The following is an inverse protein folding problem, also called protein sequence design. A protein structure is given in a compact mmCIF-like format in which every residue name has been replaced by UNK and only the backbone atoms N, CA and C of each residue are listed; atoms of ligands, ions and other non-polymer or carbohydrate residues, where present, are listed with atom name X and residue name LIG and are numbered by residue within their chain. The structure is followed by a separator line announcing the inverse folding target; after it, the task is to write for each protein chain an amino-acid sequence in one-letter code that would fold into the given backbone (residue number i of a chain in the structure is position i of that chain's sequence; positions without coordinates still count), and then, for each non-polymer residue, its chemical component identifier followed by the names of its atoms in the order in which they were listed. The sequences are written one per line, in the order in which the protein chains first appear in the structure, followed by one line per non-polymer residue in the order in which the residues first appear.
data_IF_311353171598
#
_entry.id   IF_311353171598
#
_cell.length_a   1.000
_cell.length_b   1.000
_cell.length_c   1.000
_cell.angle_alpha   90.00
_cell.angle_beta   90.00
_cell.angle_gamma   90.00
#
_symmetry.space_group_name_H-M   'P 1'
#
loop_
_entity.id
_entity.type
_entity.pdbx_description
1 polymer ?
#
# COMPACT_ATOMS: atom_id res chain seq x y z
N UNK A 1 -31.35 7.44 -31.55
CA UNK A 1 -30.23 7.81 -30.33
C UNK A 1 -29.99 7.20 -29.12
N UNK A 2 -28.83 6.81 -29.76
CA UNK A 2 -28.03 5.80 -28.34
C UNK A 2 -27.29 6.63 -26.62
N UNK A 3 -28.21 5.76 -25.87
CA UNK A 3 -28.21 6.36 -24.75
C UNK A 3 -26.76 6.46 -24.72
N UNK A 4 -26.06 7.33 -24.01
CA UNK A 4 -24.51 7.13 -23.37
C UNK A 4 -24.52 6.77 -22.36
N UNK A 5 -24.64 5.35 -21.93
CA UNK A 5 -24.56 4.77 -21.04
C UNK A 5 -22.74 4.59 -20.13
N UNK A 6 -22.04 5.25 -20.55
CA UNK A 6 -20.74 5.18 -20.11
C UNK A 6 -20.46 6.03 -18.65
N UNK A 7 -21.53 6.94 -18.11
CA UNK A 7 -21.44 7.47 -16.92
C UNK A 7 -22.32 6.19 -16.11
N UNK A 8 -22.90 6.10 -16.22
CA UNK A 8 -23.66 4.67 -15.44
C UNK A 8 -22.93 3.58 -15.22
N UNK A 9 -22.26 3.29 -16.36
CA UNK A 9 -21.35 1.83 -16.33
C UNK A 9 -20.56 2.19 -15.44
N UNK A 10 -19.78 3.27 -15.29
CA UNK A 10 -18.93 4.09 -14.67
C UNK A 10 -18.56 4.07 -13.08
N UNK A 11 -20.31 4.38 -12.57
CA UNK A 11 -20.96 4.28 -11.50
C UNK A 11 -21.32 3.14 -10.95
N UNK A 12 -21.63 2.32 -12.01
CA UNK A 12 -21.84 1.03 -11.45
C UNK A 12 -20.55 0.06 -10.95
N UNK A 13 -19.98 -0.18 -11.81
CA UNK A 13 -18.12 -0.73 -11.54
C UNK A 13 -17.55 -0.16 -10.67
N UNK A 14 -17.51 1.08 -10.11
CA UNK A 14 -16.84 1.74 -9.33
C UNK A 14 -17.22 1.41 -7.76
N UNK A 15 -18.92 1.06 -7.46
CA UNK A 15 -19.75 0.91 -6.74
C UNK A 15 -19.41 -1.03 -6.60
N UNK A 16 -19.30 -1.82 -7.39
CA UNK A 16 -19.51 -2.92 -7.44
C UNK A 16 -18.05 -4.04 -7.39
N UNK A 17 -16.78 -2.41 -8.05
CA UNK A 17 -15.77 -3.10 -7.87
C UNK A 17 -15.63 -3.18 -6.03
N UNK A 18 -15.30 -1.98 -6.14
CA UNK A 18 -14.93 -1.55 -4.52
C UNK A 18 -15.82 -2.62 -3.21
N UNK A 19 -17.02 -3.16 -3.83
CA UNK A 19 -17.94 -4.68 -3.13
C UNK A 19 -17.27 -5.45 -3.22
N UNK A 20 -16.66 -5.96 -4.24
CA UNK A 20 -16.00 -7.27 -4.64
C UNK A 20 -14.73 -7.09 -4.11
N UNK A 21 -13.93 -6.06 -3.87
CA UNK A 21 -12.52 -6.11 -3.62
C UNK A 21 -12.57 -6.70 -1.74
N UNK A 22 -13.48 -5.43 -1.41
CA UNK A 22 -13.72 -5.67 0.23
C UNK A 22 -14.18 -6.45 0.71
N UNK A 23 -14.77 -7.26 0.18
CA UNK A 23 -15.41 -8.90 0.56
C UNK A 23 -14.74 -9.83 0.23
N UNK A 24 -13.48 -9.84 -0.99
CA UNK A 24 -12.62 -10.53 -1.09
C UNK A 24 -11.55 -10.83 -0.38
N UNK A 25 -11.14 -9.55 -0.04
CA UNK A 25 -10.50 -9.42 1.06
C UNK A 25 -10.61 -9.86 2.62
N UNK A 26 -12.17 -9.77 2.90
CA UNK A 26 -12.29 -9.94 4.09
C UNK A 26 -12.29 -11.51 4.17
N UNK A 27 -13.04 -11.90 3.42
CA UNK A 27 -13.10 -13.73 3.34
C UNK A 27 -11.78 -14.19 3.13
N UNK A 28 -10.52 -13.42 2.47
CA UNK A 28 -9.39 -13.86 2.99
C UNK A 28 -8.75 -13.72 4.11
N UNK A 29 -8.77 -12.65 5.27
CA UNK A 29 -8.97 -12.30 6.56
C UNK A 29 -9.34 -13.73 7.05
N UNK A 30 -10.68 -14.05 6.98
CA UNK A 30 -11.29 -15.01 7.53
C UNK A 30 -11.12 -16.63 7.50
N UNK A 31 -10.21 -16.51 6.51
CA UNK A 31 -9.91 -17.82 6.22
C UNK A 31 -8.40 -17.85 6.88
N UNK A 32 -7.36 -16.82 7.03
CA UNK A 32 -6.32 -16.89 7.61
C UNK A 32 -6.37 -17.25 8.78
N UNK A 33 -7.08 -16.02 9.27
CA UNK A 33 -7.39 -16.19 10.95
C UNK A 33 -8.18 -17.93 11.35
N UNK A 34 -8.94 -18.68 10.13
CA UNK A 34 -9.73 -19.84 10.33
C UNK A 34 -7.72 -21.13 10.50
N UNK A 35 -7.16 -20.50 9.06
CA UNK A 35 -6.28 -21.29 9.26
C UNK A 35 -4.91 -20.91 10.20
N UNK A 36 -4.93 -20.24 11.36
CA UNK A 36 -4.55 -19.68 12.04
C UNK A 36 -4.58 -20.01 13.76
N UNK A 37 -6.17 -20.87 13.53
CA UNK A 37 -7.05 -21.51 14.70
C UNK A 37 -7.95 -19.98 15.80
N UNK A 38 -7.61 -18.96 15.00
CA UNK A 38 -8.13 -18.08 15.73
C UNK A 38 -10.07 -18.10 16.63
N UNK A 39 -9.95 -18.22 17.84
CA UNK A 39 -11.31 -18.60 18.23
C UNK A 39 -12.00 -17.46 17.87
N UNK A 40 -11.83 -16.21 16.88
CA UNK A 40 -12.98 -14.74 16.78
C UNK A 40 -13.65 -15.31 15.87
N UNK A 41 -13.53 -16.41 15.04
CA UNK A 41 -13.94 -16.60 14.07
C UNK A 41 -15.13 -17.35 13.72
N UNK A 42 -16.15 -16.69 13.33
CA UNK A 42 -17.36 -17.58 13.12
C UNK A 42 -17.89 -18.24 11.89
N UNK A 43 -18.37 -19.17 11.76
CA UNK A 43 -18.72 -20.05 10.41
C UNK A 43 -19.64 -19.41 9.90
N UNK A 44 -20.76 -18.62 10.44
CA UNK A 44 -21.57 -17.87 10.26
C UNK A 44 -21.25 -16.72 9.09
N UNK A 45 -20.18 -16.04 9.66
CA UNK A 45 -19.82 -14.95 9.22
C UNK A 45 -18.84 -15.11 7.97
N UNK A 46 -18.47 -16.56 7.89
CA UNK A 46 -17.38 -16.73 6.40
C UNK A 46 -18.64 -17.09 5.29
N UNK A 47 -19.60 -17.37 5.88
CA UNK A 47 -21.08 -18.37 5.04
C UNK A 47 -21.72 -16.97 4.37
N UNK A 48 -21.99 -15.90 5.08
CA UNK A 48 -22.48 -14.53 5.39
C UNK A 48 -21.30 -13.81 3.97
N UNK A 49 -20.04 -13.77 4.29
CA UNK A 49 -19.25 -13.16 3.28
C UNK A 49 -19.00 -13.93 1.98
N UNK A 50 -19.27 -15.27 1.68
CA UNK A 50 -19.12 -15.97 0.81
C UNK A 50 -20.74 -15.53 -0.35
N UNK A 51 -21.36 -15.73 0.53
CA UNK A 51 -23.14 -15.59 -0.41
C UNK A 51 -23.00 -13.92 -0.72
N UNK A 52 -22.38 -13.04 -0.07
CA UNK A 52 -22.21 -11.89 -0.86
C UNK A 52 -21.43 -11.38 -1.74
N UNK A 53 -20.09 -12.05 -1.96
CA UNK A 53 -19.18 -12.36 -2.86
C UNK A 53 -19.83 -12.80 -4.15
N UNK A 54 -20.85 -13.84 -4.18
CA UNK A 54 -21.58 -14.59 -4.81
C UNK A 54 -22.69 -13.55 -6.24
N UNK A 55 -22.94 -13.23 -4.89
CA UNK A 55 -24.38 -12.09 -5.41
C UNK A 55 -23.45 -10.61 -5.90
N UNK A 56 -22.47 -10.39 -5.61
CA UNK A 56 -21.75 -9.42 -6.42
C UNK A 56 -20.88 -9.46 -7.63
N UNK A 57 -20.25 -10.72 -7.56
CA UNK A 57 -19.94 -11.51 -8.88
C UNK A 57 -21.29 -11.60 -9.84
N UNK A 58 -22.42 -11.87 -9.50
CA UNK A 58 -23.60 -11.98 -10.26
C UNK A 58 -23.86 -10.90 -10.98
N UNK A 59 -23.90 -9.57 -10.56
CA UNK A 59 -24.08 -8.03 -10.52
C UNK A 59 -22.40 -7.64 -11.56
N UNK A 60 -21.52 -7.90 -11.79
CA UNK A 60 -20.33 -7.38 -12.28
C UNK A 60 -20.66 -8.25 -13.64
N UNK A 61 -20.94 -9.61 -13.46
CA UNK A 61 -21.59 -10.39 -14.61
C UNK A 61 -22.50 -9.56 -15.32
N UNK A 62 -23.35 -9.49 -14.88
CA UNK A 62 -24.87 -9.00 -15.72
C UNK A 62 -23.83 -7.21 -16.02
N UNK A 63 -23.27 -6.57 -15.36
CA UNK A 63 -22.83 -5.43 -16.16
C UNK A 63 -21.76 -5.39 -17.03
N UNK A 64 -21.13 -6.28 -17.00
CA UNK A 64 -20.15 -6.89 -18.65
C UNK A 64 -21.18 -7.12 -19.60
N UNK A 65 -22.59 -7.20 -19.96
CA UNK A 65 -23.54 -7.09 -20.42
C UNK A 65 -24.00 -5.56 -20.98
N UNK A 66 -23.91 -4.72 -20.59
CA UNK A 66 -24.33 -3.11 -20.23
C UNK A 66 -25.64 -3.26 -19.31
N UNK A 67 -25.92 -4.36 -18.33
CA UNK A 67 -26.78 -4.40 -17.14
C UNK A 67 -26.41 -3.54 -16.18
N UNK A 68 -26.58 -1.87 -16.41
CA UNK A 68 -26.11 -0.78 -15.23
C UNK A 68 -27.00 -1.34 -13.79
N UNK A 69 -26.54 -1.06 -12.59
CA UNK A 69 -27.66 -1.36 -11.69
C UNK A 69 -27.15 -0.31 -11.00
N UNK A 70 -26.30 0.99 -11.33
CA UNK A 70 -26.71 2.37 -10.45
C UNK A 70 -26.77 3.64 -11.85
N UNK A 71 -26.96 4.71 -11.26
CA UNK A 71 -27.01 5.45 -12.33
C UNK A 71 -26.41 7.05 -12.05
N UNK A 72 -25.88 7.85 -12.50
CA UNK A 72 -25.61 8.86 -11.86
C UNK A 72 -26.49 10.13 -11.86
N UNK A 73 -27.50 10.01 -12.32
CA UNK A 73 -28.88 10.80 -12.38
C UNK A 73 -29.83 10.53 -11.19
N UNK A 74 -29.68 9.47 -10.28
CA UNK A 74 -30.07 9.04 -9.45
C UNK A 74 -29.57 9.56 -8.20
N UNK A 75 -31.01 9.68 -7.21
CA UNK A 75 -30.46 10.65 -5.82
C UNK A 75 -30.49 9.57 -5.27
N UNK A 76 -31.14 8.45 -5.31
CA UNK A 76 -31.90 7.21 -4.13
C UNK A 76 -31.79 5.56 -5.36
N UNK A 77 -31.41 4.93 -4.60
CA UNK A 77 -31.02 3.46 -4.98
C UNK A 77 -32.48 3.31 -6.04
N UNK A 78 -32.75 3.03 -7.34
CA UNK A 78 -34.16 2.89 -8.13
C UNK A 78 -34.69 1.53 -8.20
N UNK A 79 -33.63 0.62 -8.23
CA UNK A 79 -33.49 -1.00 -8.21
C UNK A 79 -33.42 -2.01 -6.77
N UNK A 80 -34.13 -2.71 -6.69
CA UNK A 80 -33.77 -3.92 -5.55
C UNK A 80 -32.08 -4.69 -5.33
N UNK A 81 -31.61 -4.29 -6.38
CA UNK A 81 -30.13 -4.79 -6.65
C UNK A 81 -29.15 -3.36 -6.50
N UNK A 82 -29.44 -2.25 -6.63
CA UNK A 82 -28.82 -1.07 -6.09
C UNK A 82 -29.09 -0.75 -5.02
N UNK A 83 -30.16 -0.95 -4.36
CA UNK A 83 -30.87 -0.65 -2.79
C UNK A 83 -29.89 -2.04 -1.99
N UNK A 84 -29.86 -3.29 -2.49
CA UNK A 84 -28.77 -4.29 -2.03
C UNK A 84 -27.49 -4.03 -2.00
N UNK A 85 -26.83 -3.71 -3.22
CA UNK A 85 -25.81 -3.61 -3.37
C UNK A 85 -25.10 -2.00 -2.83
N UNK A 86 -26.29 -0.73 -2.27
CA UNK A 86 -25.88 0.38 -1.59
C UNK A 86 -25.65 0.07 -0.32
N UNK A 87 -26.86 -1.58 0.35
CA UNK A 87 -26.62 -1.81 1.93
C UNK A 87 -25.54 -2.23 2.21
N UNK A 88 -24.93 -3.53 1.15
CA UNK A 88 -23.88 -3.82 1.45
C UNK A 88 -22.35 -2.77 1.57
N UNK A 89 -22.96 -2.02 0.53
CA UNK A 89 -21.36 -0.88 0.95
C UNK A 89 -21.69 -0.14 1.81
N UNK A 90 -22.56 0.26 2.40
CA UNK A 90 -23.06 1.05 3.65
C UNK A 90 -22.16 -0.26 4.87
N UNK A 91 -23.07 -1.34 5.22
CA UNK A 91 -22.10 -2.51 5.98
C UNK A 91 -20.87 -2.77 5.83
N UNK A 92 -19.99 -2.13 4.78
CA UNK A 92 -18.30 -2.52 4.71
C UNK A 92 -17.91 -1.73 5.54
N UNK A 93 -18.19 -0.47 5.60
CA UNK A 93 -17.62 0.81 6.22
C UNK A 93 -17.43 0.02 7.83
N UNK A 94 -18.25 0.16 8.73
CA UNK A 94 -18.14 -0.15 9.88
C UNK A 94 -16.98 -1.30 10.22
N UNK A 95 -17.33 -2.30 9.14
CA UNK A 95 -16.42 -3.33 9.19
C UNK A 95 -15.11 -3.39 9.01
N UNK A 96 -14.54 -2.07 7.91
CA UNK A 96 -13.21 -1.96 7.61
C UNK A 96 -12.89 -0.69 8.82
N UNK A 97 -13.90 0.17 9.75
CA UNK A 97 -13.17 0.71 11.05
C UNK A 97 -12.99 0.17 12.29
N UNK A 98 -13.67 -1.11 12.32
CA UNK A 98 -13.31 -2.30 12.84
C UNK A 98 -11.88 -2.38 13.43
N UNK A 99 -12.03 -3.13 11.55
CA UNK A 99 -10.22 -3.52 11.50
C UNK A 99 -8.91 -2.61 11.72
N UNK A 100 -9.50 -1.09 11.44
CA UNK A 100 -8.45 -0.28 11.62
C UNK A 100 -8.25 0.31 12.99
N UNK A 101 -9.62 0.05 13.46
CA UNK A 101 -9.00 0.86 15.17
C UNK A 101 -8.59 -0.81 16.30
N UNK A 102 -8.76 -1.94 15.76
CA UNK A 102 -8.34 -3.03 16.46
C UNK A 102 -6.81 -3.39 15.97
N UNK A 103 -6.68 -2.80 14.76
CA UNK A 103 -4.97 -2.88 14.80
C UNK A 103 -4.34 -2.20 15.02
N UNK A 104 -4.72 -0.52 15.13
CA UNK A 104 -4.18 0.74 15.46
C UNK A 104 -3.63 0.52 17.31
N UNK A 105 -5.06 -0.17 18.29
CA UNK A 105 -5.30 -0.57 19.45
C UNK A 105 -3.75 -1.48 19.50
N UNK A 106 -3.46 -2.68 18.54
CA UNK A 106 -2.73 -3.54 18.85
C UNK A 106 -1.38 -2.91 18.87
N UNK A 107 -0.88 -1.96 17.44
CA UNK A 107 0.35 -1.93 16.93
C UNK A 107 0.62 -0.62 18.60
N UNK A 108 -0.05 -0.39 19.45
CA UNK A 108 0.46 0.57 20.21
C UNK A 108 0.57 0.14 21.92
N UNK A 109 0.20 -1.50 21.50
CA UNK A 109 0.87 -2.68 22.64
C UNK A 109 2.05 -2.83 22.58
N UNK A 110 3.12 -2.07 23.10
CA UNK A 110 4.49 -2.64 23.55
C UNK A 110 4.53 -4.33 23.33
N UNK A 111 3.66 -5.03 23.72
CA UNK A 111 3.83 -6.55 24.38
C UNK A 111 2.97 -7.05 22.93
N UNK A 112 2.50 -6.40 21.93
CA UNK A 112 1.77 -7.60 20.99
C UNK A 112 2.56 -8.27 20.08
N UNK A 113 3.98 -8.73 20.83
CA UNK A 113 4.34 -10.10 19.89
C UNK A 113 4.43 -11.02 21.04
N UNK A 114 3.96 -11.07 22.15
CA UNK A 114 3.64 -12.13 23.00
C UNK A 114 2.02 -12.44 22.97
N UNK A 115 1.64 -11.77 22.23
CA UNK A 115 -0.20 -12.08 22.16
C UNK A 115 -0.85 -12.89 20.76
N UNK A 116 -0.63 -14.33 20.94
CA UNK A 116 -1.31 -14.80 19.63
C UNK A 116 -2.32 -13.96 19.10
N UNK A 117 -3.49 -13.70 19.36
CA UNK A 117 -4.29 -13.20 18.75
C UNK A 117 -4.14 -11.29 17.85
N UNK A 118 -3.03 -11.53 18.82
CA UNK A 118 -2.66 -9.63 18.39
C UNK A 118 -1.82 -9.97 16.93
N UNK A 119 -0.86 -11.16 16.61
CA UNK A 119 -0.10 -11.26 16.00
C UNK A 119 -1.06 -12.27 14.79
N UNK A 120 -2.00 -13.05 14.80
CA UNK A 120 -2.87 -13.48 13.95
C UNK A 120 -3.76 -12.26 13.60
N UNK A 121 -4.67 -11.26 14.39
CA UNK A 121 -5.15 -10.31 13.39
C UNK A 121 -4.01 -9.51 12.89
N UNK A 122 -2.42 -9.04 13.15
CA UNK A 122 -2.35 -8.82 12.36
C UNK A 122 -2.05 -9.06 10.88
N UNK A 123 -1.56 -10.42 10.79
CA UNK A 123 -1.46 -11.67 9.74
C UNK A 123 -2.62 -11.80 8.88
N UNK A 124 -3.81 -11.83 9.12
CA UNK A 124 -4.91 -11.60 9.07
C UNK A 124 -5.22 -10.14 7.92
N UNK A 125 -5.16 -9.11 9.06
CA UNK A 125 -5.60 -7.38 8.27
C UNK A 125 -4.15 -7.29 7.03
N UNK A 126 -3.36 -7.48 7.11
CA UNK A 126 -2.26 -7.62 5.47
C UNK A 126 -2.81 -8.55 4.55
N UNK A 127 -3.58 -9.87 5.17
CA UNK A 127 -4.22 -10.71 3.72
C UNK A 127 -5.29 -10.24 3.23
N UNK A 128 -5.82 -9.44 4.24
CA UNK A 128 -7.66 -8.37 4.01
C UNK A 128 -6.78 -7.50 2.70
N UNK A 129 -5.81 -6.74 2.99
CA UNK A 129 -5.33 -5.65 2.18
C UNK A 129 -4.63 -5.83 0.85
N UNK A 130 -4.20 -7.39 1.24
CA UNK A 130 -3.13 -7.55 -0.15
C UNK A 130 -4.34 -8.21 -1.29
N UNK A 131 -5.43 -8.77 -0.85
CA UNK A 131 -6.27 -10.03 -1.45
C UNK A 131 -7.80 -8.35 -2.00
N UNK A 132 -7.56 -7.71 -1.40
CA UNK A 132 -8.92 -6.41 -1.42
C UNK A 132 -8.01 -5.23 -2.58
N UNK A 133 -6.83 -5.12 -2.62
CA UNK A 133 -5.74 -4.33 -3.46
C UNK A 133 -5.75 -5.21 -5.04
N UNK A 134 -5.59 -6.76 -4.44
CA UNK A 134 -5.47 -7.43 -6.17
C UNK A 134 -7.11 -7.52 -6.78
N UNK A 135 -7.78 -7.30 -5.78
CA UNK A 135 -8.96 -7.71 -6.64
C UNK A 135 -9.58 -6.35 -7.22
N UNK A 136 -9.31 -5.06 -6.48
CA UNK A 136 -9.71 -4.19 -7.07
C UNK A 136 -8.92 -3.76 -8.48
N UNK A 137 -7.82 -3.60 -8.67
CA UNK A 137 -7.03 -3.55 -9.75
C UNK A 137 -7.44 -4.34 -10.69
N UNK A 138 -7.69 -5.82 -10.71
CA UNK A 138 -8.04 -6.30 -11.75
C UNK A 138 -9.26 -6.12 -12.40
N UNK A 139 -10.19 -5.79 -11.52
CA UNK A 139 -11.59 -5.56 -11.81
C UNK A 139 -11.44 -3.90 -12.40
N UNK A 140 -10.56 -3.06 -12.32
CA UNK A 140 -10.50 -1.97 -13.16
C UNK A 140 -9.63 -2.38 -14.67
N UNK A 141 -8.97 -3.60 -14.72
CA UNK A 141 -8.49 -3.81 -16.23
C UNK A 141 -9.36 -4.80 -16.73
N UNK A 142 -9.86 -5.34 -15.64
CA UNK A 142 -11.48 -6.77 -16.91
C UNK A 142 -12.20 -5.49 -16.66
N UNK A 143 -12.80 -4.20 -16.54
CA UNK A 143 -13.60 -3.22 -17.00
C UNK A 143 -13.22 -2.49 -18.11
N UNK A 144 -12.05 -2.20 -17.85
CA UNK A 144 -11.42 -1.45 -19.60
C UNK A 144 -11.02 -2.64 -20.30
N UNK A 145 -10.68 -3.53 -20.21
CA UNK A 145 -10.66 -4.26 -21.16
C UNK A 145 -12.17 -4.95 -21.80
N UNK A 146 -12.94 -5.04 -21.10
CA UNK A 146 -14.66 -5.24 -21.34
C UNK A 146 -15.33 -4.11 -22.49
N UNK A 147 -14.54 -2.87 -21.87
CA UNK A 147 -15.50 -1.77 -22.83
C UNK A 147 -14.95 -0.92 -23.35
N UNK A 148 -13.21 -1.21 -23.82
CA UNK A 148 -12.75 -0.75 -24.66
C UNK A 148 -11.81 0.30 -24.07
N UNK A 149 -11.88 0.74 -22.53
CA UNK A 149 -11.00 2.05 -21.99
C UNK A 149 -9.73 1.47 -21.76
N UNK A 150 -8.63 1.66 -23.05
CA UNK A 150 -7.22 1.21 -22.46
C UNK A 150 -6.59 2.20 -21.80
N UNK A 151 -7.03 3.10 -21.46
CA UNK A 151 -6.57 4.14 -20.30
C UNK A 151 -6.53 3.66 -18.69
N UNK A 152 -7.70 2.76 -18.60
CA UNK A 152 -7.92 2.24 -17.25
C UNK A 152 -6.94 1.40 -17.14
N UNK A 153 -6.48 0.53 -18.50
CA UNK A 153 -5.71 -0.71 -18.44
C UNK A 153 -4.28 -0.33 -17.76
N UNK A 154 -3.95 0.98 -18.76
CA UNK A 154 -2.40 1.61 -18.50
C UNK A 154 -2.55 1.85 -17.61
N UNK A 155 -3.76 2.95 -16.63
CA UNK A 155 -3.42 3.39 -15.31
C UNK A 155 -2.94 2.06 -14.25
N UNK A 156 -3.90 1.16 -14.29
CA UNK A 156 -3.90 -0.07 -13.42
C UNK A 156 -2.54 -1.17 -13.44
N UNK A 157 -2.39 -1.60 -14.74
CA UNK A 157 -1.71 -2.73 -14.90
C UNK A 157 -0.08 -2.85 -14.11
N UNK A 158 0.22 -1.50 -14.15
CA UNK A 158 1.85 -1.05 -13.36
C UNK A 158 1.35 -1.11 -11.97
N UNK A 159 0.60 -1.98 -11.15
CA UNK A 159 0.29 -1.95 -10.10
C UNK A 159 -0.11 -3.36 -9.61
N UNK A 160 -0.61 -4.18 -10.67
CA UNK A 160 -0.72 -5.60 -10.71
C UNK A 160 0.29 -6.14 -9.76
N UNK A 161 1.50 -6.57 -10.13
CA UNK A 161 2.71 -7.08 -9.89
C UNK A 161 3.07 -6.48 -8.56
N UNK A 162 3.02 -5.61 -7.98
CA UNK A 162 2.96 -4.95 -6.76
C UNK A 162 2.20 -6.04 -5.84
N UNK A 163 0.60 -5.76 -6.29
CA UNK A 163 -0.57 -6.77 -5.55
C UNK A 163 -0.42 -8.42 -5.59
N UNK A 164 -0.07 -8.88 -6.46
CA UNK A 164 0.50 -10.20 -6.33
C UNK A 164 1.76 -10.55 -5.79
N UNK A 165 2.86 -9.60 -5.16
CA UNK A 165 3.86 -10.06 -4.06
C UNK A 165 3.30 -9.44 -3.39
N UNK A 166 2.39 -8.85 -2.90
CA UNK A 166 1.91 -8.70 -1.18
C UNK A 166 1.15 -10.21 -1.00
N UNK A 167 0.44 -10.45 -1.83
CA UNK A 167 -0.13 -11.72 -1.58
C UNK A 167 0.68 -12.75 -1.40
N UNK A 168 2.10 -12.92 -2.33
CA UNK A 168 2.65 -13.49 -2.05
C UNK A 168 3.37 -13.64 -0.82
N UNK A 169 3.67 -12.62 -0.04
CA UNK A 169 4.45 -12.18 1.13
C UNK A 169 3.45 -12.43 2.23
N UNK A 170 1.68 -12.41 1.83
CA UNK A 170 1.42 -12.90 2.97
C UNK A 170 0.99 -14.39 3.30
N UNK A 171 1.42 -15.07 2.48
CA UNK A 171 1.66 -16.58 2.43
C UNK A 171 2.78 -16.99 3.05
N UNK A 172 3.93 -16.18 2.61
CA UNK A 172 5.45 -16.25 2.92
C UNK A 172 4.94 -16.65 4.70
N UNK A 173 4.73 -15.19 5.16
CA UNK A 173 4.36 -14.85 6.48
C UNK A 173 3.66 -15.68 7.45
N UNK A 174 2.15 -15.92 7.11
CA UNK A 174 1.63 -17.36 7.11
C UNK A 174 1.86 -18.44 7.32
N UNK A 175 2.65 -18.89 6.59
CA UNK A 175 3.53 -20.38 6.15
C UNK A 175 4.47 -20.58 7.33
N UNK A 176 5.42 -19.10 7.88
CA UNK A 176 6.69 -19.09 8.26
C UNK A 176 6.24 -19.08 9.84
N UNK A 177 5.37 -18.50 9.93
CA UNK A 177 4.41 -18.01 11.53
C UNK A 177 3.29 -20.14 11.75
N UNK A 178 2.75 -20.30 11.23
CA UNK A 178 2.25 -21.65 11.51
C UNK A 178 3.40 -22.77 11.42
N UNK A 179 4.52 -22.52 10.57
CA UNK A 179 5.74 -23.98 10.46
C UNK A 179 6.17 -23.63 12.38
N UNK A 180 6.39 -22.66 12.78
CA UNK A 180 7.13 -21.89 14.05
C UNK A 180 6.14 -20.65 14.95
N UNK A 181 5.51 -20.78 15.88
CA UNK A 181 5.07 -19.50 16.42
C UNK A 181 6.12 -18.58 16.88
N UNK A 182 7.13 -19.49 17.29
CA UNK A 182 8.21 -19.44 18.50
C UNK A 182 9.09 -18.24 17.45
N UNK A 183 8.51 -16.96 17.10
CA UNK A 183 9.20 -15.95 15.73
C UNK A 183 10.48 -15.23 16.95
N UNK A 184 11.39 -15.18 15.66
CA UNK A 184 12.50 -14.22 16.40
C UNK A 184 12.23 -12.59 16.50
N UNK A 185 12.71 -11.66 16.74
CA UNK A 185 12.51 -10.34 16.94
C UNK A 185 12.43 -9.66 15.78
N UNK A 186 12.93 -10.58 14.64
CA UNK A 186 13.40 -9.68 13.15
C UNK A 186 11.80 -9.80 12.36
N UNK A 187 11.39 -11.07 13.04
CA UNK A 187 9.86 -11.38 12.28
C UNK A 187 9.03 -10.37 12.73
N UNK A 188 9.18 -10.23 14.13
CA UNK A 188 8.00 -9.22 14.86
C UNK A 188 7.70 -8.05 14.01
N UNK A 189 9.64 -7.34 14.18
CA UNK A 189 9.95 -5.86 13.62
C UNK A 189 9.40 -5.99 11.86
N UNK A 190 10.24 -6.94 11.63
CA UNK A 190 8.60 -6.86 9.88
C UNK A 190 7.07 -7.14 9.82
N UNK A 191 6.50 -7.96 10.76
CA UNK A 191 4.93 -7.85 10.83
C UNK A 191 4.71 -6.41 11.31
N UNK A 192 5.52 -5.20 12.38
CA UNK A 192 5.01 -4.09 12.66
C UNK A 192 4.98 -3.23 11.79
N UNK A 193 6.56 -3.53 10.74
CA UNK A 193 5.96 -2.40 9.68
C UNK A 193 5.38 -3.03 8.80
N UNK A 194 4.88 -4.05 8.57
CA UNK A 194 3.82 -4.57 7.34
C UNK A 194 2.40 -3.65 7.84
N UNK A 195 1.88 -3.89 9.05
CA UNK A 195 1.26 -3.36 10.15
C UNK A 195 0.77 -2.17 9.85
N UNK A 196 1.63 -1.35 10.31
CA UNK A 196 2.24 0.01 10.48
C UNK A 196 0.92 0.99 9.55
N UNK A 197 1.05 0.97 8.37
CA UNK A 197 -0.09 1.87 7.51
C UNK A 197 -1.54 1.30 7.31
N UNK A 198 -1.58 -0.05 8.00
CA UNK A 198 -2.98 -0.43 7.26
C UNK A 198 -4.64 0.09 8.36
N UNK A 199 -4.08 0.64 9.37
CA UNK A 199 -5.48 1.28 9.91
C UNK A 199 -5.65 2.61 9.15
N UNK A 200 -4.52 3.60 8.13
CA UNK A 200 -5.30 4.37 7.81
C UNK A 200 -5.30 3.79 6.51
N UNK A 201 -4.94 2.80 5.96
CA UNK A 201 -5.42 2.14 4.46
C UNK A 201 -7.03 1.99 4.84
N UNK A 202 -7.35 1.02 5.90
CA UNK A 202 -8.43 0.55 6.60
C UNK A 202 -9.62 1.99 6.36
N UNK A 203 -9.24 3.01 6.60
CA UNK A 203 -9.55 4.05 6.83
C UNK A 203 -9.92 5.05 5.88
N UNK A 204 -9.08 5.16 4.69
CA UNK A 204 -9.47 5.87 3.66
C UNK A 204 -10.46 4.44 2.29
N UNK A 205 -10.05 3.36 3.16
CA UNK A 205 -11.51 2.89 1.86
C UNK A 205 -12.76 2.90 2.83
N UNK A 206 -12.77 2.96 3.81
CA UNK A 206 -14.20 3.34 4.55
C UNK A 206 -14.32 4.67 4.13
N UNK A 207 -14.05 5.50 3.67
CA UNK A 207 -13.83 6.89 3.10
C UNK A 207 -14.53 7.07 1.67
N UNK A 208 -14.01 5.43 1.21
CA UNK A 208 -14.29 5.77 -0.53
C UNK A 208 -15.46 5.38 -0.34
N UNK A 209 -16.45 4.42 0.92
CA UNK A 209 -17.56 3.96 0.89
C UNK A 209 -18.23 5.08 0.86
N UNK A 210 -17.57 6.37 1.79
CA UNK A 210 -18.73 7.30 2.02
C UNK A 210 -18.75 8.07 0.69
N UNK A 211 -18.01 8.33 -0.06
CA UNK A 211 -17.70 8.82 -1.28
C UNK A 211 -18.74 8.16 -2.31
N UNK A 212 -18.59 6.44 -2.62
CA UNK A 212 -19.27 6.28 -3.62
C UNK A 212 -20.87 6.25 -3.53
N UNK A 213 -20.93 6.32 -1.91
CA UNK A 213 -22.77 6.53 -1.68
C UNK A 213 -23.35 8.01 -1.28
N UNK A 214 -22.41 9.01 -1.42
CA UNK A 214 -22.69 9.88 -1.18
C UNK A 214 -23.70 10.21 -2.46
N UNK A 215 -23.95 10.28 -3.77
CA UNK A 215 -25.20 10.36 -4.87
C UNK A 215 -25.72 9.78 -4.03
N UNK A 216 -26.20 8.70 -3.88
CA UNK A 216 -27.16 8.27 -3.27
C UNK A 216 -27.72 8.12 -1.89
N UNK A 217 -27.33 9.21 -0.74
CA UNK A 217 -27.65 9.59 0.74
C UNK A 217 -27.67 10.47 0.73
N UNK A 218 -27.76 11.16 -0.21
CA UNK A 218 -27.83 12.60 0.25
C UNK A 218 -26.19 13.56 0.31
N UNK A 219 -25.18 13.33 -0.42
CA UNK A 219 -24.39 14.24 -0.69
C UNK A 219 -22.93 13.80 0.52
N UNK A 220 -21.91 14.19 0.29
CA UNK A 220 -20.90 14.14 1.25
C UNK A 220 -20.70 15.62 1.63
N UNK A 221 -20.77 15.23 3.38
CA UNK A 221 -20.48 16.35 4.52
C UNK A 221 -19.05 16.22 4.86
N UNK A 222 -18.52 17.30 5.67
CA UNK A 222 -17.97 16.93 6.60
C UNK A 222 -18.36 16.52 7.87
N UNK A 223 -19.40 16.36 8.47
CA UNK A 223 -20.04 15.29 9.21
C UNK A 223 -20.16 13.95 8.83
N UNK A 224 -20.47 13.73 7.59
CA UNK A 224 -20.55 12.43 7.15
C UNK A 224 -19.05 11.56 7.07
N UNK A 225 -17.94 12.52 6.90
CA UNK A 225 -16.91 12.20 6.75
C UNK A 225 -16.16 12.09 8.28
N UNK A 226 -16.87 12.17 9.10
CA UNK A 226 -16.40 12.13 10.82
C UNK A 226 -15.93 13.25 11.32
N UNK A 227 -16.08 13.91 10.25
CA UNK A 227 -14.98 15.60 10.90
C UNK A 227 -16.11 16.26 11.58
N UNK A 228 -15.53 16.86 13.09
CA UNK A 228 -16.31 17.53 13.42
C UNK A 228 -16.68 19.07 13.12
N UNK A 229 -17.45 19.42 13.02
CA UNK A 229 -17.70 21.38 12.93
C UNK A 229 -16.53 22.00 12.89
N UNK A 230 -16.26 22.32 14.37
CA UNK A 230 -15.21 22.96 14.25
C UNK A 230 -13.86 22.72 13.80
N UNK A 231 -13.07 21.39 13.27
CA UNK A 231 -12.19 20.92 12.34
C UNK A 231 -12.77 21.11 11.54
N UNK A 232 -14.21 20.92 10.77
CA UNK A 232 -14.77 21.19 9.49
C UNK A 232 -14.39 22.42 9.04
N UNK A 233 -14.45 23.89 9.78
CA UNK A 233 -14.17 25.07 9.56
C UNK A 233 -13.51 25.49 8.66
N UNK A 234 -11.82 25.02 10.07
CA UNK A 234 -10.21 25.13 9.72
C UNK A 234 -10.40 24.49 7.95
N UNK A 235 -10.84 23.33 7.61
CA UNK A 235 -10.67 23.08 6.36
C UNK A 235 -11.31 23.34 5.10
N UNK A 236 -12.29 24.46 5.18
CA UNK A 236 -12.86 25.46 4.85
C UNK A 236 -12.12 26.30 4.54
N UNK A 237 -11.84 26.80 5.60
CA UNK A 237 -10.27 28.29 5.13
C UNK A 237 -9.89 27.62 4.54
N UNK A 238 -8.98 26.60 4.39
CA UNK A 238 -7.80 26.26 4.03
C UNK A 238 -8.34 25.85 2.25
N UNK A 239 -9.93 25.86 1.55
CA UNK A 239 -10.26 25.52 0.57
C UNK A 239 -10.23 23.88 0.56
N UNK A 240 -10.42 22.84 1.42
CA UNK A 240 -10.26 21.54 0.76
C UNK A 240 -11.45 21.34 1.62
N UNK A 241 -12.16 20.46 0.29
CA UNK A 241 -13.63 19.92 0.81
C UNK A 241 -13.88 18.47 1.66
N UNK A 242 -14.46 18.12 2.18
CA UNK A 242 -15.33 17.27 2.98
C UNK A 242 -14.66 15.50 1.83
N UNK A 243 -14.42 15.56 1.13
CA UNK A 243 -13.82 14.74 0.27
C UNK A 243 -12.39 14.10 0.20
N UNK A 244 -11.36 15.55 -0.06
CA UNK A 244 -9.96 15.43 0.23
C UNK A 244 -10.02 15.51 1.55
N UNK A 245 -10.23 15.96 2.27
CA UNK A 245 -10.77 16.06 4.42
C UNK A 245 -10.47 14.77 4.93
N UNK A 246 -11.60 13.87 4.13
CA UNK A 246 -11.68 12.91 4.77
C UNK A 246 -10.39 11.91 4.37
N UNK A 247 -9.97 11.71 3.39
CA UNK A 247 -8.39 11.24 3.44
C UNK A 247 -7.29 11.45 4.28
N UNK A 248 -7.54 12.90 5.02
CA UNK A 248 -6.18 13.44 5.21
C UNK A 248 -6.35 13.16 6.94
N UNK A 249 -8.30 13.48 7.46
CA UNK A 249 -8.16 12.63 8.72
C UNK A 249 -8.03 10.86 8.61
N UNK A 250 -8.33 10.47 7.69
CA UNK A 250 -8.13 8.39 7.36
C UNK A 250 -6.34 8.08 8.07
N UNK A 251 -5.68 9.19 8.20
CA UNK A 251 -4.43 9.36 8.33
C UNK A 251 -4.05 10.09 9.74
N UNK A 252 -5.18 10.83 10.72
CA UNK A 252 -5.51 11.19 11.78
C UNK A 252 -4.34 12.45 11.36
N UNK A 253 -4.55 12.91 10.36
CA UNK A 253 -3.60 14.39 10.28
C UNK A 253 -4.42 15.78 10.25
N UNK A 254 -4.44 16.62 11.29
CA UNK A 254 -5.33 17.50 11.72
C UNK A 254 -5.33 18.76 10.47
N UNK A 255 -6.42 19.71 10.40
CA UNK A 255 -6.02 20.58 9.19
C UNK A 255 -4.83 21.55 9.62
N UNK A 256 -4.80 21.70 10.75
CA UNK A 256 -3.33 22.56 11.42
C UNK A 256 -2.02 21.71 10.79
N UNK A 257 -1.82 20.40 10.85
CA UNK A 257 -1.06 19.56 10.32
C UNK A 257 -0.61 20.17 8.64
N UNK A 258 -1.93 19.41 8.27
CA UNK A 258 -2.12 19.57 6.82
C UNK A 258 -1.84 20.72 5.96
N UNK A 259 -1.65 21.83 6.93
CA UNK A 259 -1.47 23.01 7.08
C UNK A 259 -0.15 23.44 7.03
N UNK A 260 0.85 22.61 7.88
CA UNK A 260 2.20 22.69 7.95
C UNK A 260 3.19 21.92 6.75
N UNK A 261 2.37 20.59 6.24
CA UNK A 261 2.77 19.90 5.12
C UNK A 261 2.32 20.44 4.08
N UNK A 262 1.51 21.56 3.54
CA UNK A 262 1.28 22.60 2.57
C UNK A 262 2.58 23.42 2.30
N UNK A 263 2.79 24.05 3.74
CA UNK A 263 3.92 25.30 3.76
C UNK A 263 5.17 24.37 3.49
N UNK A 264 5.62 22.96 3.49
CA UNK A 264 6.55 22.65 3.43
C UNK A 264 6.97 22.14 1.80
N UNK A 265 5.39 22.45 1.23
CA UNK A 265 5.57 22.10 0.01
C UNK A 265 5.10 20.49 -0.64
N UNK A 266 4.08 19.84 0.27
CA UNK A 266 3.57 18.42 0.32
C UNK A 266 1.55 18.77 0.42
N UNK A 267 0.82 18.64 -0.83
CA UNK A 267 -0.39 18.65 -0.63
C UNK A 267 -1.05 17.44 -1.10
N UNK A 268 -0.05 16.52 -1.30
CA UNK A 268 -0.75 14.97 -1.39
C UNK A 268 -0.83 14.41 -0.02
N UNK A 269 -1.87 13.73 0.44
CA UNK A 269 -1.85 12.99 1.80
C UNK A 269 -1.19 11.93 1.72
N UNK A 270 -1.50 11.54 0.15
CA UNK A 270 -0.49 9.94 0.32
C UNK A 270 1.18 9.97 0.47
N UNK A 271 1.73 11.25 -0.01
CA UNK A 271 3.07 11.07 0.18
C UNK A 271 3.25 11.14 1.56
N UNK A 272 2.65 12.66 2.20
CA UNK A 272 2.81 12.85 3.43
C UNK A 272 3.09 11.94 4.72
N UNK A 273 2.31 10.99 4.09
CA UNK A 273 2.39 9.60 5.38
C UNK A 273 3.40 8.80 4.98
N UNK A 274 4.13 8.53 3.51
CA UNK A 274 5.34 8.14 3.41
C UNK A 274 6.48 9.18 3.99
N UNK A 275 6.08 10.33 4.20
CA UNK A 275 6.88 10.79 5.01
C UNK A 275 6.79 10.74 6.68
N UNK A 276 5.69 10.65 6.94
CA UNK A 276 5.47 10.23 8.50
C UNK A 276 6.18 8.78 8.88
N UNK A 277 5.79 8.24 7.88
CA UNK A 277 6.31 6.52 8.57
C UNK A 277 8.00 6.29 8.15
N UNK A 278 8.69 7.30 7.65
CA UNK A 278 10.15 7.86 7.73
C UNK A 278 10.33 8.30 8.79
N UNK A 279 9.64 8.70 9.59
CA UNK A 279 9.82 9.35 11.23
C UNK A 279 10.47 10.87 10.61
N UNK A 280 9.83 11.73 9.65
CA UNK A 280 9.88 13.34 9.52
C UNK A 280 8.24 13.67 9.52
N UNK A 281 8.89 14.98 10.15
CA UNK A 281 7.32 16.10 10.16
C UNK A 281 7.87 16.77 9.53
N UNK A 282 6.76 17.66 9.25
CA UNK A 282 5.89 18.62 7.88
C UNK A 282 7.85 19.58 8.12
N UNK A 283 8.29 19.75 9.53
CA UNK A 283 9.40 20.79 9.24
C UNK A 283 10.48 20.42 9.17
N UNK A 284 10.59 19.10 9.23
CA UNK A 284 12.64 18.27 8.93
C UNK A 284 11.90 17.68 7.52
N UNK A 285 11.27 17.51 7.12
CA UNK A 285 10.85 16.94 5.29
C UNK A 285 10.72 18.37 4.73
N UNK A 286 10.41 19.53 4.83
CA UNK A 286 10.65 20.79 3.77
C UNK A 286 11.90 20.80 2.76
N UNK A 287 12.99 20.90 3.88
CA UNK A 287 14.29 20.92 3.58
C UNK A 287 14.50 19.75 2.07
N UNK A 288 13.96 18.57 2.65
CA UNK A 288 14.64 17.60 1.47
C UNK A 288 13.45 17.86 0.08
N UNK A 289 12.35 17.97 0.41
CA UNK A 289 11.38 18.11 -0.60
C UNK A 289 11.63 19.07 -1.46
N UNK A 290 12.16 20.35 -0.63
CA UNK A 290 12.87 21.53 -1.54
C UNK A 290 13.72 20.91 -2.59
N UNK A 291 14.61 20.53 -1.91
CA UNK A 291 15.51 19.48 -2.99
C UNK A 291 15.17 18.68 -3.62
N UNK A 292 13.92 18.17 -4.01
CA UNK A 292 13.56 17.20 -5.26
C UNK A 292 13.71 15.84 -4.14
N UNK A 293 13.90 15.35 -2.87
CA UNK A 293 14.12 14.21 -2.50
C UNK A 293 12.93 13.49 -2.10
N UNK A 294 13.06 12.23 -3.00
CA UNK A 294 11.50 10.99 -2.27
C UNK A 294 11.80 10.70 -0.96
N UNK A 295 10.64 10.54 0.16
CA UNK A 295 11.04 10.31 1.32
C UNK A 295 11.91 9.07 1.51
N UNK A 296 11.51 7.72 0.96
CA UNK A 296 12.72 7.09 1.19
C UNK A 296 14.48 7.07 1.36
N UNK A 297 14.98 8.13 -0.17
CA UNK A 297 16.03 8.48 -0.80
C UNK A 297 16.74 9.78 0.71
N UNK A 298 15.48 10.55 1.30
CA UNK A 298 15.50 11.47 2.69
C UNK A 298 15.80 10.61 3.50
N UNK A 299 15.53 9.36 3.44
CA UNK A 299 15.48 8.67 5.29
C UNK A 299 17.16 8.13 4.71
N UNK A 300 17.45 7.37 3.88
CA UNK A 300 19.11 7.06 4.05
C UNK A 300 19.80 8.15 3.74
N UNK A 301 19.77 9.21 3.22
CA UNK A 301 20.72 10.36 3.69
C UNK A 301 20.66 11.09 5.04
N UNK A 302 19.27 11.21 5.46
CA UNK A 302 19.52 11.41 7.17
C UNK A 302 19.98 10.82 7.97
N UNK A 303 19.51 9.18 7.53
CA UNK A 303 20.59 8.12 8.74
C UNK A 303 21.85 8.14 8.71
N UNK A 304 22.94 8.19 7.46
CA UNK A 304 23.93 8.65 7.27
C UNK A 304 24.70 10.02 8.27
N UNK A 305 23.48 11.25 8.55
CA UNK A 305 23.57 12.04 9.39
C UNK A 305 24.18 13.28 7.87
N UNK A 306 23.37 13.55 6.50
CA UNK A 306 23.66 14.30 5.52
C UNK A 306 22.48 15.43 5.79
N UNK A 307 22.48 16.53 5.66
CA UNK A 307 21.35 17.38 5.38
C UNK A 307 20.62 17.26 3.77
N UNK A 308 19.80 17.80 3.62
CA UNK A 308 19.26 17.88 2.09
C UNK A 308 19.66 18.34 1.31
N UNK A 309 20.51 19.53 1.62
CA UNK A 309 22.36 19.96 0.73
C UNK A 309 23.04 19.34 0.53
N UNK A 310 23.63 18.79 1.66
CA UNK A 310 24.77 17.83 0.85
C UNK A 310 25.01 16.83 0.66
N UNK A 311 23.32 15.98 0.88
CA UNK A 311 22.92 14.99 -0.08
C UNK A 311 22.89 15.23 -1.29
N UNK A 312 22.01 16.56 -1.88
CA UNK A 312 22.16 17.12 -3.30
C UNK A 312 23.22 17.43 -4.01
N UNK A 313 24.25 18.07 -3.58
CA UNK A 313 25.80 17.89 -3.97
C UNK A 313 26.35 16.57 -3.73
N UNK A 314 25.94 15.97 -3.11
CA UNK A 314 26.29 14.32 -3.15
C UNK A 314 26.27 13.67 -5.04
N UNK A 315 24.70 13.68 -5.12
CA UNK A 315 24.26 13.71 -6.43
C UNK A 315 24.39 14.25 -7.41
N UNK A 316 24.85 15.19 -7.63
CA UNK A 316 25.46 15.90 -8.73
C UNK A 316 26.79 15.86 -8.75
N UNK A 317 27.31 15.15 -7.53
CA UNK A 317 28.67 14.86 -7.80
C UNK A 317 28.60 13.30 -8.50
N UNK A 318 27.53 12.91 -8.63
CA UNK A 318 27.46 11.26 -9.17
C UNK A 318 27.20 10.31 -7.79
N UNK A 319 27.45 10.75 -6.22
CA UNK A 319 27.16 9.82 -5.50
C UNK A 319 25.77 9.33 -5.18
N UNK A 320 25.20 8.59 -5.62
CA UNK A 320 23.92 7.92 -5.36
C UNK A 320 23.72 7.17 -4.28
N UNK A 321 24.60 7.06 -3.53
CA UNK A 321 23.95 6.25 -2.51
C UNK A 321 25.32 6.72 -1.08
N UNK A 322 24.78 7.44 0.25
CA UNK A 322 26.06 8.12 1.15
C UNK A 322 26.60 6.70 1.97
N UNK A 323 26.47 5.51 1.78
CA UNK A 323 27.69 4.83 1.63
C UNK A 323 29.03 5.39 0.94
N UNK A 324 28.92 5.29 -0.21
CA UNK A 324 29.67 5.72 -1.37
C UNK A 324 30.92 7.22 -1.00
N UNK A 325 30.40 8.43 -0.15
CA UNK A 325 30.86 9.05 0.19
C UNK A 325 31.85 8.98 0.70
N UNK A 326 32.72 9.90 0.09
CA UNK A 326 34.55 10.06 0.09
C UNK A 326 35.18 8.36 -0.34
N UNK A 327 34.58 7.66 -0.97
CA UNK A 327 34.59 6.76 -2.13
C UNK A 327 35.02 7.68 -3.31
N UNK A 328 36.33 7.59 -3.91
CA UNK A 328 37.05 8.31 -5.01
C UNK A 328 36.40 7.03 -5.94
N UNK A 329 35.32 7.03 -6.88
CA UNK A 329 35.44 5.77 -7.55
C UNK A 329 36.27 5.01 -9.17
N UNK A 330 37.67 6.56 -9.15
CA UNK A 330 38.36 6.18 -10.26
C UNK A 330 39.47 5.49 -9.02
N UNK A 331 39.74 5.84 -8.29
CA UNK A 331 40.90 4.90 -6.40
C UNK A 331 40.21 3.93 -6.52
N UNK A 332 38.65 3.32 -6.60
CA UNK A 332 38.28 1.88 -5.91
C UNK A 332 38.21 1.16 -7.77
N UNK A 333 38.51 1.74 -9.18
CA UNK A 333 38.40 1.23 -10.42
C UNK A 333 40.13 1.13 -10.15
N UNK A 334 40.81 1.41 -10.07
CA UNK A 334 42.32 1.98 -10.21
C UNK A 334 42.86 0.41 -8.68
N UNK A 335 42.33 -0.22 -7.89
CA UNK A 335 42.49 -0.80 -6.77
C UNK A 335 41.66 -2.05 -7.08
N UNK A 336 41.07 -1.69 -7.58
CA UNK A 336 40.31 -3.16 -8.61
C UNK A 336 41.39 -3.38 -9.92
N UNK A 337 41.60 -2.53 -10.86
CA UNK A 337 42.90 -2.67 -11.82
C UNK A 337 44.03 -3.26 -10.97
N UNK A 338 44.50 -2.56 -10.05
CA UNK A 338 46.11 -3.02 -9.58
C UNK A 338 45.63 -4.85 -9.15
N UNK A 339 44.60 -5.29 -8.24
CA UNK A 339 44.65 -6.27 -7.80
C UNK A 339 44.33 -7.56 -9.00
N UNK A 340 43.86 -7.12 -10.16
CA UNK A 340 43.59 -8.24 -11.69
C UNK A 340 44.93 -8.22 -11.81
N UNK A 341 45.66 -7.38 -12.40
CA UNK A 341 47.37 -7.60 -12.27
C UNK A 341 47.81 -8.43 -11.83
N UNK A 342 47.41 -7.95 -10.23
CA UNK A 342 48.67 -8.63 -9.30
C UNK A 342 48.21 -10.15 -9.62
N UNK A 343 47.51 -10.57 -9.60
CA UNK A 343 46.56 -12.23 -9.68
C UNK A 343 47.12 -12.45 -10.88
N UNK A 344 46.66 -11.97 -12.31
CA UNK A 344 47.20 -12.37 -14.09
C UNK A 344 48.71 -12.76 -13.59
N UNK A 345 49.71 -11.73 -12.34
CA UNK A 345 50.74 -12.23 -12.55
C UNK A 345 51.52 -13.23 -11.41
N UNK A 346 50.14 -13.79 -10.71
CA UNK A 346 50.47 -15.15 -9.46
C UNK A 346 49.78 -16.13 -10.70
N UNK A 347 49.52 -16.50 -11.62
CA UNK A 347 49.20 -17.72 -12.05
C UNK A 347 49.63 -18.06 -13.98
N UNK A 348 51.43 -17.38 -13.32
CA UNK A 348 52.06 -17.61 -14.35
C UNK A 348 53.37 -18.27 -13.34
N UNK A 349 53.11 -20.05 -13.16
CA UNK A 349 54.04 -20.60 -12.59
C UNK A 349 55.21 -20.79 -13.64
N UNK A 350 56.27 -20.14 -13.05
CA UNK A 350 57.43 -20.20 -14.10
C UNK A 350 57.78 -21.35 -14.40
N UNK A 351 57.68 -21.16 -15.86
CA UNK A 351 58.61 -22.60 -16.40
C UNK A 351 59.92 -23.08 -15.88
N UNK A 352 59.81 -23.84 -15.05
CA UNK A 352 60.76 -24.62 -14.42
C UNK A 352 61.93 -25.15 -15.93
N UNK A 353 62.90 -24.29 -15.00
CA UNK A 353 64.73 -24.32 -15.90
C UNK A 353 64.25 -26.09 -15.67
N UNK A 354 64.86 -26.35 -17.30
CA UNK A 354 65.17 -27.65 -17.68
C UNK A 354 66.59 -27.91 -17.88
N UNK A 355 67.61 -27.32 -17.06
CA UNK A 355 68.85 -27.32 -17.58
C UNK A 355 68.97 -28.40 -16.88
N UNK A 356 69.50 -29.41 -17.96
CA UNK A 356 70.64 -30.49 -18.83
C UNK A 356 71.54 -30.49 -17.65
N UNK A 357 71.73 -31.73 -17.34
CA UNK A 357 72.77 -32.75 -16.67
C UNK A 357 73.61 -33.01 -17.62
N UNK A 358 74.27 -32.42 -18.29
CA UNK A 358 75.66 -32.96 -19.51
C UNK A 358 76.30 -33.97 -18.65
N UNK A 359 76.65 -35.00 -19.07
CA UNK A 359 77.70 -36.18 -18.65
C UNK A 359 79.15 -35.86 -18.48
N UNK A 360 79.86 -35.84 -17.82
CA UNK A 360 81.30 -35.98 -17.62
C UNK A 360 82.03 -37.82 -17.81
N UNK A 361 82.74 -38.24 -18.56
CA UNK A 361 83.20 -39.47 -18.40
C UNK A 361 84.77 -39.53 -17.63
N UNK A 362 84.70 -40.14 -16.93
CA UNK A 362 86.86 -41.21 -16.43
C UNK A 362 87.60 -40.42 -16.29
#
# INVERSE_FOLDING_TARGET
MALDLGPDLGASHSILNLLNAGYQGEFASLNILTQLGSPHVKAEEVEQTKERIAKITKWLADLKKGACIFSVNWTKPETFAAQEALNYLLDLRPRLLRVSYTLAAILLDENFSERTDSIHFIIASFGRFAYSRDNYIRGFIDFGETFQYPEIVEQYRPGLKQAEEDIRIVHQVLNKYRSNPNQDKAFYEALFQMGVKLPGTFNTHAHDVLLLSAPYTGGLSYEKAGIPEEEAQIWQQMQIGPDIAGYWKSFDIHPNEAAEWGQAGCFDYLLVIEWKLRGFDAASAAGWIQAGFDPATARLWTKAGHTPQSAAENIEAGVLHPDDVGKDPIMEQLKAQYQSEKAANQDDPGENDTTDKTDEPD
#
